data_IF_673803751022
#
_entry.id   IF_673803751022
#
_cell.length_a   1.000
_cell.length_b   1.000
_cell.length_c   1.000
_cell.angle_alpha   90.00
_cell.angle_beta   90.00
_cell.angle_gamma   90.00
#
_symmetry.space_group_name_H-M   'P 1'
#
loop_
_entity.id
_entity.type
_entity.pdbx_description
1 polymer ?
#
# COMPACT_ATOMS: atom_id res chain seq x y z
N UNK A 1 -28.38 -11.90 23.10
CA UNK A 1 -28.93 -12.11 21.93
C UNK A 1 -28.33 -11.13 20.89
N UNK A 2 -27.10 -11.34 20.15
CA UNK A 2 -25.98 -10.04 19.45
C UNK A 2 -27.29 -9.60 18.55
N UNK A 3 -27.28 -7.96 18.59
CA UNK A 3 -28.29 -7.40 17.08
C UNK A 3 -27.60 -7.82 15.62
N UNK A 4 -28.32 -7.73 14.90
CA UNK A 4 -28.02 -8.25 13.78
C UNK A 4 -26.97 -6.81 13.03
N UNK A 5 -25.90 -6.91 12.77
CA UNK A 5 -24.62 -6.00 12.28
C UNK A 5 -25.25 -4.42 11.41
N UNK A 6 -25.44 -3.54 12.26
CA UNK A 6 -26.14 -1.79 11.13
C UNK A 6 -25.06 -2.23 10.10
N UNK A 7 -25.14 -2.29 8.62
CA UNK A 7 -24.88 -1.75 7.55
C UNK A 7 -24.40 -0.54 7.14
N UNK A 8 -25.26 0.39 7.50
CA UNK A 8 -24.83 1.65 7.45
C UNK A 8 -23.71 2.20 8.20
N UNK A 9 -23.17 1.51 9.14
CA UNK A 9 -22.27 2.12 10.25
C UNK A 9 -21.39 0.36 10.49
N UNK A 10 -21.39 -0.22 9.70
CA UNK A 10 -20.48 -1.39 9.66
C UNK A 10 -19.17 -1.15 9.31
N UNK A 11 -18.18 -1.76 9.46
CA UNK A 11 -16.86 -1.81 9.22
C UNK A 11 -16.63 -2.99 8.49
N UNK A 12 -15.04 -3.49 8.19
CA UNK A 12 -14.81 -4.94 7.90
C UNK A 12 -14.99 -5.57 9.13
N UNK A 13 -14.33 -5.20 10.33
CA UNK A 13 -13.73 -5.57 11.60
C UNK A 13 -15.38 -6.65 12.81
N UNK A 14 -16.48 -5.72 12.30
CA UNK A 14 -17.08 -6.52 12.38
C UNK A 14 -17.80 -7.88 12.05
N UNK A 15 -16.78 -8.32 10.84
CA UNK A 15 -17.49 -9.54 10.41
C UNK A 15 -16.04 -10.74 10.44
N UNK A 16 -15.05 -10.27 11.57
CA UNK A 16 -13.61 -11.02 11.57
C UNK A 16 -14.53 -12.16 12.41
N UNK A 17 -15.26 -11.68 13.21
CA UNK A 17 -15.62 -13.61 14.22
C UNK A 17 -17.28 -13.16 14.73
N UNK A 18 -18.17 -13.63 13.59
CA UNK A 18 -19.33 -13.56 14.34
C UNK A 18 -20.09 -14.91 15.05
N UNK A 19 -19.99 -15.11 16.39
CA UNK A 19 -19.91 -16.09 16.78
C UNK A 19 -21.35 -16.92 16.76
N UNK A 20 -21.95 -17.07 15.78
CA UNK A 20 -23.08 -18.03 15.26
C UNK A 20 -23.29 -18.26 13.86
N UNK A 21 -21.97 -17.86 13.48
CA UNK A 21 -21.92 -18.28 12.05
C UNK A 21 -20.59 -19.12 11.47
N UNK A 22 -21.00 -20.10 10.58
CA UNK A 22 -19.69 -20.64 10.45
C UNK A 22 -18.96 -19.76 9.36
N UNK A 23 -17.71 -20.19 8.91
CA UNK A 23 -17.11 -19.53 7.62
C UNK A 23 -17.90 -19.48 6.68
N UNK A 24 -18.67 -20.43 5.76
CA UNK A 24 -19.50 -19.99 4.95
C UNK A 24 -20.36 -19.07 5.04
N UNK A 25 -21.30 -19.16 6.27
CA UNK A 25 -22.82 -18.27 6.61
C UNK A 25 -21.61 -17.00 6.62
N UNK A 26 -20.71 -16.63 7.38
CA UNK A 26 -19.95 -15.27 7.33
C UNK A 26 -19.74 -14.89 5.81
N UNK A 27 -19.31 -15.85 4.79
CA UNK A 27 -19.14 -15.15 3.96
C UNK A 27 -20.02 -14.85 3.14
N UNK A 28 -21.32 -15.64 3.28
CA UNK A 28 -22.24 -14.94 2.67
C UNK A 28 -23.32 -13.75 3.25
N UNK A 29 -22.93 -13.47 4.87
CA UNK A 29 -23.49 -12.69 5.07
C UNK A 29 -22.43 -11.12 4.93
N UNK A 30 -21.13 -11.36 5.04
CA UNK A 30 -20.40 -10.58 4.11
C UNK A 30 -20.71 -10.16 2.64
N UNK A 31 -21.33 -10.66 2.02
CA UNK A 31 -21.51 -10.69 0.09
C UNK A 31 -22.80 -9.62 0.86
N UNK A 32 -23.79 -10.10 1.41
CA UNK A 32 -25.36 -9.22 1.82
C UNK A 32 -24.58 -7.48 2.25
N UNK A 33 -23.42 -7.38 2.59
CA UNK A 33 -23.18 -5.90 2.75
C UNK A 33 -22.27 -5.69 1.75
N UNK A 34 -21.42 -6.25 0.72
CA UNK A 34 -21.07 -5.78 -0.56
C UNK A 34 -21.96 -5.40 -1.16
N UNK A 35 -23.11 -6.16 -1.38
CA UNK A 35 -24.54 -6.11 -2.36
C UNK A 35 -25.07 -4.46 -1.81
N UNK A 36 -25.42 -4.55 -0.47
CA UNK A 36 -26.32 -3.26 0.38
C UNK A 36 -25.01 -1.93 -0.73
N UNK A 37 -23.72 -1.95 0.02
CA UNK A 37 -22.77 -1.42 -0.41
C UNK A 37 -23.15 -0.56 -1.63
N UNK A 38 -22.62 -2.04 -2.69
CA UNK A 38 -23.18 -1.20 -4.04
C UNK A 38 -24.43 -0.56 -4.38
N UNK A 39 -26.04 -1.34 -3.73
CA UNK A 39 -26.66 -0.91 -4.14
C UNK A 39 -27.00 0.88 -3.45
N UNK A 40 -26.04 1.25 -2.73
CA UNK A 40 -26.41 2.20 -1.75
C UNK A 40 -24.98 3.49 -2.65
N UNK A 41 -24.35 2.88 -3.68
CA UNK A 41 -23.33 3.91 -4.14
C UNK A 41 -22.02 3.90 -2.95
N UNK A 42 -21.95 3.17 -2.18
CA UNK A 42 -20.72 3.09 -0.95
C UNK A 42 -20.03 2.58 -1.05
N UNK A 43 -19.42 2.13 -2.45
CA UNK A 43 -18.00 1.15 -2.62
C UNK A 43 -17.03 2.40 -2.71
N UNK A 44 -15.83 1.85 -2.25
CA UNK A 44 -14.50 2.76 -2.94
C UNK A 44 -14.38 2.33 -4.77
N UNK A 45 -14.77 2.95 -5.14
CA UNK A 45 -14.60 3.23 -6.50
C UNK A 45 -12.86 3.09 -6.80
N UNK A 46 -12.01 2.03 -7.03
CA UNK A 46 -10.74 2.20 -7.19
C UNK A 46 -10.76 2.92 -9.10
N UNK A 47 -10.32 4.20 -9.07
CA UNK A 47 -9.90 4.44 -10.10
C UNK A 47 -8.56 3.42 -11.50
N UNK A 48 -8.60 3.32 -12.25
CA UNK A 48 -7.36 3.24 -13.09
C UNK A 48 -7.00 3.63 -13.84
N UNK A 49 -5.75 4.30 -12.98
CA UNK A 49 -4.93 5.65 -14.20
C UNK A 49 -3.59 4.33 -14.13
N UNK A 50 -2.86 5.46 -15.55
CA UNK A 50 -2.11 4.88 -16.52
C UNK A 50 -0.57 5.65 -16.40
N UNK A 51 0.26 5.72 -15.85
CA UNK A 51 1.30 6.38 -15.64
C UNK A 51 1.37 6.91 -14.49
N UNK A 52 2.66 7.54 -13.89
CA UNK A 52 2.34 8.62 -12.46
C UNK A 52 3.11 10.21 -12.78
N UNK A 53 2.32 11.19 -12.42
CA UNK A 53 2.78 12.07 -13.24
C UNK A 53 1.67 13.43 -12.79
N UNK A 54 2.05 14.35 -13.28
CA UNK A 54 0.91 15.57 -13.08
C UNK A 54 -0.05 15.83 -13.28
N UNK A 55 -0.47 15.04 -14.80
CA UNK A 55 -1.46 14.62 -15.43
C UNK A 55 -1.37 13.14 -15.48
N UNK A 56 -2.43 12.40 -15.84
CA UNK A 56 -2.68 10.84 -15.06
C UNK A 56 -3.84 10.92 -16.20
N UNK A 57 -4.11 9.40 -16.93
CA UNK A 57 -5.16 9.14 -17.49
C UNK A 57 -5.66 8.10 -17.00
N UNK A 58 -7.25 8.45 -16.53
CA UNK A 58 -8.21 8.03 -15.75
C UNK A 58 -9.10 6.98 -16.29
N UNK A 59 -8.95 6.28 -16.27
CA UNK A 59 -10.25 5.35 -16.28
C UNK A 59 -10.86 4.75 -15.16
N UNK A 60 -12.39 4.59 -15.27
CA UNK A 60 -13.23 4.53 -14.10
C UNK A 60 -15.11 3.91 -15.01
N UNK A 61 -15.44 2.87 -14.04
CA UNK A 61 -16.75 2.12 -14.72
C UNK A 61 -17.86 2.96 -15.15
N UNK A 62 -17.69 4.18 -14.43
CA UNK A 62 -18.88 4.99 -15.26
C UNK A 62 -18.09 6.11 -16.23
N UNK A 63 -17.11 5.89 -17.38
CA UNK A 63 -16.65 6.75 -17.81
C UNK A 63 -16.77 6.09 -19.50
N UNK A 64 -17.32 6.33 -20.29
CA UNK A 64 -17.41 5.63 -21.55
C UNK A 64 -15.51 5.52 -22.35
N UNK A 65 -14.99 6.28 -21.54
CA UNK A 65 -13.76 6.22 -22.37
C UNK A 65 -13.15 7.09 -20.93
N UNK A 66 -11.35 6.49 -21.34
CA UNK A 66 -10.28 7.28 -20.51
C UNK A 66 -9.71 8.87 -20.69
N UNK A 67 -10.17 9.53 -19.80
CA UNK A 67 -10.06 10.75 -19.73
C UNK A 67 -8.43 11.33 -19.23
N UNK A 68 -7.74 12.62 -19.72
CA UNK A 68 -6.50 13.00 -19.09
C UNK A 68 -7.36 14.11 -17.79
N UNK A 69 -6.62 13.78 -17.03
CA UNK A 69 -7.57 14.29 -15.10
C UNK A 69 -5.68 15.21 -14.42
N UNK A 70 -5.92 16.11 -14.00
CA UNK A 70 -4.92 17.02 -13.22
C UNK A 70 -4.75 15.74 -11.94
N UNK A 71 -3.48 15.45 -11.97
CA UNK A 71 -3.53 14.58 -10.09
C UNK A 71 -3.61 15.27 -9.48
N UNK A 72 -4.69 15.81 -8.28
CA UNK A 72 -4.65 16.29 -7.09
C UNK A 72 -4.26 15.19 -6.06
N UNK A 73 -4.19 14.26 -6.19
CA UNK A 73 -4.30 13.46 -5.12
C UNK A 73 -2.90 12.66 -4.70
N UNK A 74 -1.85 12.80 -5.62
CA UNK A 74 -0.63 12.08 -5.29
C UNK A 74 -0.14 12.53 -4.45
N UNK A 75 0.99 11.54 -3.52
CA UNK A 75 1.56 11.72 -2.71
C UNK A 75 3.24 12.37 -2.90
N UNK A 76 2.82 12.23 -4.50
CA UNK A 76 4.54 12.70 -5.09
C UNK A 76 4.49 13.82 -5.25
N UNK A 77 4.81 14.67 -3.97
CA UNK A 77 5.16 16.59 -3.98
C UNK A 77 5.62 16.97 -4.96
N UNK A 78 6.81 16.10 -5.11
CA UNK A 78 7.92 17.19 -5.77
C UNK A 78 8.25 16.38 -7.23
N UNK A 79 7.51 15.30 -7.94
CA UNK A 79 7.83 14.98 -8.81
C UNK A 79 9.00 13.93 -8.69
N UNK A 80 9.40 13.53 -8.00
CA UNK A 80 10.64 12.45 -7.83
C UNK A 80 10.18 11.45 -8.54
N UNK A 81 9.24 10.29 -8.45
CA UNK A 81 9.37 9.75 -9.06
C UNK A 81 9.25 9.29 -10.59
N UNK A 82 9.47 10.62 -10.84
CA UNK A 82 9.87 11.05 -12.65
C UNK A 82 11.12 11.68 -12.33
N UNK A 83 11.83 12.20 -11.42
CA UNK A 83 12.93 12.74 -12.25
C UNK A 83 14.10 11.64 -12.72
N UNK A 84 14.91 12.07 -13.73
CA UNK A 84 15.74 11.78 -14.53
C UNK A 84 16.66 10.60 -13.63
N UNK A 85 17.57 11.79 -12.71
CA UNK A 85 18.25 10.74 -12.18
C UNK A 85 17.80 9.54 -11.06
N UNK A 86 16.26 9.58 -10.39
CA UNK A 86 15.74 8.76 -9.82
C UNK A 86 15.66 7.32 -10.65
N UNK A 87 14.84 7.69 -12.01
CA UNK A 87 14.98 6.11 -12.78
C UNK A 87 15.90 5.65 -13.26
N UNK A 88 17.21 6.61 -13.66
CA UNK A 88 18.19 6.55 -14.04
C UNK A 88 19.18 5.26 -12.55
N UNK A 89 18.79 5.57 -11.46
CA UNK A 89 19.17 4.68 -10.13
C UNK A 89 18.88 3.72 -9.93
N UNK A 90 17.55 3.64 -10.37
CA UNK A 90 16.15 2.79 -10.39
C UNK A 90 16.80 1.39 -11.37
N UNK A 91 16.90 1.72 -12.10
CA UNK A 91 16.98 0.79 -13.73
C UNK A 91 18.95 0.34 -13.62
N UNK A 92 19.82 1.20 -13.13
CA UNK A 92 21.23 0.84 -12.61
C UNK A 92 21.23 -0.43 -11.35
N UNK A 93 20.23 -0.39 -10.47
CA UNK A 93 20.11 -0.98 -9.74
C UNK A 93 19.61 -2.68 -10.00
N UNK A 94 18.83 -2.15 -10.63
CA UNK A 94 18.02 -3.30 -11.50
C UNK A 94 19.03 -4.31 -11.91
N UNK A 95 20.14 -3.25 -13.18
CA UNK A 95 21.30 -3.91 -13.69
C UNK A 95 22.25 -4.96 -12.89
N UNK A 96 22.75 -3.99 -11.90
CA UNK A 96 23.66 -4.63 -10.84
C UNK A 96 23.15 -5.40 -9.74
N UNK A 97 21.23 -5.25 -9.12
CA UNK A 97 21.83 -6.55 -8.28
C UNK A 97 20.25 -7.07 -8.00
N UNK A 98 19.62 -6.86 -9.22
CA UNK A 98 17.96 -7.70 -9.66
C UNK A 98 16.79 -6.73 -9.18
N UNK A 99 16.21 -7.93 -8.78
CA UNK A 99 14.93 -6.87 -8.68
C UNK A 99 14.01 -7.27 -7.17
N UNK A 100 15.14 -8.09 -6.38
CA UNK A 100 14.85 -8.50 -4.97
C UNK A 100 15.84 -8.65 -4.11
N UNK A 101 16.02 -8.81 -2.96
CA UNK A 101 16.88 -9.15 -2.26
C UNK A 101 16.87 -10.48 -1.63
N UNK A 102 15.78 -11.79 -2.02
CA UNK A 102 16.56 -13.48 -2.20
C UNK A 102 16.02 -13.74 -1.03
N UNK A 103 16.18 -12.98 0.65
CA UNK A 103 16.23 -13.16 1.60
C UNK A 103 15.88 -12.42 2.59
N UNK A 104 15.72 -12.55 3.78
CA UNK A 104 15.46 -11.50 4.85
C UNK A 104 16.74 -11.34 5.33
N UNK A 105 16.97 -10.07 5.97
CA UNK A 105 18.40 -9.41 6.55
C UNK A 105 18.99 -10.35 7.53
N UNK A 106 18.61 -10.93 7.96
CA UNK A 106 19.01 -12.14 9.14
C UNK A 106 19.63 -13.45 8.37
N UNK A 107 19.22 -13.71 7.10
CA UNK A 107 19.96 -15.05 6.44
C UNK A 107 20.11 -14.43 4.84
N UNK A 108 20.78 -13.04 4.88
CA UNK A 108 21.46 -12.59 3.79
C UNK A 108 20.62 -11.62 2.70
N UNK A 109 19.67 -11.52 3.17
CA UNK A 109 18.93 -10.20 2.56
C UNK A 109 19.53 -8.65 2.88
N UNK A 110 20.71 -8.81 3.41
CA UNK A 110 20.79 -7.33 3.63
C UNK A 110 22.19 -6.95 2.77
N UNK A 111 21.92 -6.24 1.96
CA UNK A 111 22.96 -5.38 0.55
C UNK A 111 23.48 -4.84 0.71
N UNK A 112 24.58 -4.43 0.07
CA UNK A 112 25.61 -2.82 0.23
C UNK A 112 24.39 -1.57 -0.24
N UNK A 113 23.31 -1.81 -0.95
CA UNK A 113 22.58 -0.48 -0.88
C UNK A 113 21.79 -0.19 0.20
N UNK A 114 21.31 -1.32 0.88
CA UNK A 114 20.46 -0.89 2.04
C UNK A 114 21.63 0.14 3.71
N UNK A 115 22.94 -0.56 3.27
CA UNK A 115 24.06 -0.07 3.94
C UNK A 115 24.45 1.56 3.92
N UNK A 116 24.61 1.79 2.32
CA UNK A 116 24.48 2.99 1.78
C UNK A 116 23.62 4.00 2.17
N UNK A 117 21.78 3.59 1.60
CA UNK A 117 21.09 3.99 2.12
C UNK A 117 20.79 5.25 3.48
N UNK A 118 21.10 3.81 4.57
CA UNK A 118 21.16 4.13 5.90
C UNK A 118 22.39 4.85 6.10
N UNK A 119 23.00 5.44 5.82
CA UNK A 119 23.79 6.14 5.84
C UNK A 119 23.88 7.35 5.52
N UNK A 120 23.59 7.47 4.56
CA UNK A 120 22.80 8.53 3.48
C UNK A 120 21.96 9.05 4.29
N UNK A 121 20.97 8.44 4.95
CA UNK A 121 19.60 9.10 5.81
C UNK A 121 20.06 9.54 6.99
N UNK A 122 21.47 8.82 8.04
CA UNK A 122 21.80 9.35 9.04
C UNK A 122 22.51 10.91 8.69
N UNK A 123 23.14 10.66 7.69
CA UNK A 123 23.99 12.07 7.11
C UNK A 123 22.85 13.27 7.08
N UNK A 124 21.70 13.18 5.97
CA UNK A 124 20.42 14.07 5.75
C UNK A 124 19.84 14.22 7.04
N UNK A 125 19.77 13.62 8.20
CA UNK A 125 18.63 14.03 9.04
C UNK A 125 19.77 14.32 10.69
N UNK A 126 20.95 14.37 10.08
CA UNK A 126 22.24 14.83 11.06
C UNK A 126 22.04 13.97 12.26
N UNK A 127 22.04 12.51 12.14
CA UNK A 127 22.16 11.76 13.01
C UNK A 127 23.74 10.45 13.35
N UNK A 128 23.94 9.85 14.15
CA UNK A 128 25.39 9.08 14.05
C UNK A 128 24.70 8.12 13.13
N UNK A 129 25.83 7.75 12.95
CA UNK A 129 25.97 6.53 12.10
C UNK A 129 25.17 5.14 12.42
N UNK A 130 24.49 4.57 12.42
CA UNK A 130 23.70 3.24 12.50
C UNK A 130 22.86 3.46 13.32
N UNK A 131 22.11 4.90 12.96
CA UNK A 131 20.76 5.19 13.92
C UNK A 131 19.54 5.44 12.91
N UNK A 132 19.84 4.52 12.10
CA UNK A 132 18.54 4.58 10.84
C UNK A 132 18.88 3.10 10.78
N UNK A 133 17.53 2.82 10.42
CA UNK A 133 16.73 1.38 9.78
C UNK A 133 16.06 1.73 8.61
N UNK A 134 15.65 0.73 7.47
CA UNK A 134 15.53 0.72 6.51
C UNK A 134 14.02 -0.48 6.70
N UNK A 135 12.88 -0.10 6.29
CA UNK A 135 11.68 -1.19 6.44
C UNK A 135 11.35 -0.81 5.04
N UNK A 136 10.27 -1.84 4.61
CA UNK A 136 9.47 -1.97 3.13
C UNK A 136 8.41 -0.90 3.11
N UNK A 137 7.80 -0.46 3.86
CA UNK A 137 6.67 0.58 4.02
C UNK A 137 7.17 1.68 5.03
N UNK A 138 6.46 2.77 5.06
CA UNK A 138 6.21 4.30 6.02
C UNK A 138 5.45 3.74 6.99
N UNK A 139 5.09 2.62 6.87
CA UNK A 139 3.56 2.14 7.95
C UNK A 139 4.76 1.64 9.48
N UNK A 140 4.80 2.22 11.13
CA UNK A 140 5.20 1.61 11.13
C UNK A 140 5.34 0.41 11.87
N UNK A 141 5.92 -0.36 12.05
CA UNK A 141 6.18 -1.85 12.97
C UNK A 141 4.94 -1.55 14.43
N UNK A 142 4.56 -0.93 14.87
CA UNK A 142 3.85 -0.96 16.16
C UNK A 142 2.50 -1.43 15.85
N UNK A 143 1.82 -1.51 14.68
CA UNK A 143 0.53 -1.79 14.50
C UNK A 143 0.59 -3.38 14.04
N UNK A 144 1.44 -4.34 13.93
CA UNK A 144 1.77 -5.59 13.76
C UNK A 144 2.28 -6.27 15.23
N UNK A 145 1.20 -6.28 16.62
CA UNK A 145 2.17 -7.07 17.59
C UNK A 145 2.60 -8.28 17.54
N UNK A 146 2.06 -9.42 17.08
CA UNK A 146 2.10 -10.81 16.97
C UNK A 146 2.59 -10.82 15.41
N UNK A 147 3.38 -11.99 15.66
CA UNK A 147 4.20 -13.09 14.42
C UNK A 147 5.19 -12.73 13.95
N UNK A 148 6.28 -12.41 14.83
CA UNK A 148 7.88 -13.05 14.43
C UNK A 148 8.10 -14.05 15.57
N UNK A 149 7.12 -15.07 15.05
CA UNK A 149 8.00 -16.76 16.17
C UNK A 149 7.28 -17.77 15.91
#
# INVERSE_FOLDING_TARGET
>A
MNQPINFDTASFKEFENITQYDMMDTASYFNEYIHYMEKNNKINFRFQTKGCGPIVNVSAPFLKKSIDCVGLVSNDYLNFTQHPKVKQAAIDGINKYGTGAGASPLIGGHHEYHIELEKKLCKFFNRPEGSSIVFTTGIPPTVQPYFLY
#
